data_IF_202497531325
#
_entry.id   IF_202497531325
#
_cell.length_a   1.000
_cell.length_b   1.000
_cell.length_c   1.000
_cell.angle_alpha   90.00
_cell.angle_beta   90.00
_cell.angle_gamma   90.00
#
_symmetry.space_group_name_H-M   'P 1'
#
loop_
_entity.id
_entity.type
_entity.pdbx_description
1 polymer ?
#
# COMPACT_ATOMS: atom_id res chain seq x y z
N UNK A 1 -21.29 40.60 0.65
CA UNK A 1 -20.90 40.48 -0.66
C UNK A 1 -19.58 40.38 -0.13
N UNK A 2 -18.68 39.88 0.82
CA UNK A 2 -17.49 39.09 1.45
C UNK A 2 -18.19 38.10 2.08
N UNK A 3 -19.07 37.10 2.69
CA UNK A 3 -19.79 35.86 2.63
C UNK A 3 -18.74 34.77 1.61
N UNK A 4 -19.48 35.29 0.58
CA UNK A 4 -19.21 34.76 -0.58
C UNK A 4 -17.66 34.37 -1.32
N UNK A 5 -16.21 35.28 -0.51
CA UNK A 5 -15.46 34.71 -0.64
C UNK A 5 -14.11 33.57 -0.07
N UNK A 6 -14.87 33.48 1.28
CA UNK A 6 -14.40 32.62 2.57
C UNK A 6 -14.87 31.29 2.07
N UNK A 7 -16.07 31.06 1.48
CA UNK A 7 -16.66 29.51 1.32
C UNK A 7 -15.79 29.06 -0.09
N UNK A 8 -14.89 29.97 -0.74
CA UNK A 8 -14.26 29.68 -1.99
C UNK A 8 -12.89 29.14 -1.74
N UNK A 9 -12.54 29.86 -0.73
CA UNK A 9 -10.69 29.32 -0.28
C UNK A 9 -10.81 28.24 0.50
N UNK A 10 -12.14 27.86 1.24
CA UNK A 10 -12.11 26.21 1.89
C UNK A 10 -11.93 25.04 0.59
N UNK A 11 -12.79 25.21 -0.32
CA UNK A 11 -13.01 24.73 -1.32
C UNK A 11 -11.43 24.31 -2.23
N UNK A 12 -10.39 25.58 -2.05
CA UNK A 12 -9.20 25.21 -2.84
C UNK A 12 -8.12 24.30 -1.98
N UNK A 13 -8.68 24.21 -0.68
CA UNK A 13 -7.80 23.45 0.34
C UNK A 13 -8.23 21.79 0.22
N UNK A 14 -8.82 21.38 -0.18
CA UNK A 14 -9.43 20.10 0.00
C UNK A 14 -9.26 19.26 -1.53
N UNK A 15 -8.72 20.23 -2.36
CA UNK A 15 -8.24 19.67 -3.81
C UNK A 15 -6.80 19.52 -3.93
N UNK A 16 -5.86 20.23 -3.03
CA UNK A 16 -4.66 19.94 -3.22
C UNK A 16 -3.99 18.32 -2.66
N UNK A 17 -4.72 18.11 -1.67
CA UNK A 17 -4.20 16.91 -1.09
C UNK A 17 -4.60 15.61 -1.81
N UNK A 18 -5.46 15.72 -2.60
CA UNK A 18 -6.49 14.78 -3.37
C UNK A 18 -5.17 13.80 -4.54
N UNK A 19 -4.12 14.10 -4.97
CA UNK A 19 -3.38 13.77 -6.32
C UNK A 19 -2.16 12.79 -5.53
N UNK A 20 -1.34 12.86 -4.87
CA UNK A 20 0.35 12.49 -4.19
C UNK A 20 0.34 11.62 -2.86
N UNK A 21 -0.85 10.96 -2.11
CA UNK A 21 -0.30 10.51 -1.54
C UNK A 21 -1.12 9.20 -0.83
N UNK A 22 -2.15 8.13 -1.88
CA UNK A 22 -2.67 6.90 -1.15
C UNK A 22 -1.69 6.06 -1.85
N UNK A 23 -1.26 5.64 -2.89
CA UNK A 23 -0.81 4.37 -3.42
C UNK A 23 0.68 4.35 -2.61
N UNK A 24 1.41 5.47 -2.22
CA UNK A 24 2.53 5.22 -1.42
C UNK A 24 2.20 4.74 0.22
N UNK A 25 1.47 5.36 0.24
CA UNK A 25 0.86 5.14 2.19
C UNK A 25 0.67 3.02 2.09
N UNK A 26 0.21 3.06 1.03
CA UNK A 26 -0.45 1.10 1.27
C UNK A 26 0.73 0.76 0.65
N UNK A 27 1.36 0.85 -0.33
CA UNK A 27 2.80 0.03 -0.52
C UNK A 27 3.56 0.25 0.55
N UNK A 28 4.03 1.30 1.57
CA UNK A 28 4.82 0.97 2.48
C UNK A 28 4.26 0.54 4.19
N UNK A 29 3.18 0.18 4.04
CA UNK A 29 2.30 -0.99 4.96
C UNK A 29 2.43 -2.31 4.20
N UNK A 30 1.73 -2.75 2.80
CA UNK A 30 2.73 -3.80 2.68
C UNK A 30 3.90 -4.06 2.65
N UNK A 31 4.94 -3.27 2.63
CA UNK A 31 5.93 -3.46 2.93
C UNK A 31 6.09 -4.04 4.21
N UNK A 32 6.24 -3.33 5.06
CA UNK A 32 6.39 -3.38 6.35
C UNK A 32 5.24 -5.18 7.14
N UNK A 33 4.64 -5.36 6.09
CA UNK A 33 4.31 -6.35 6.52
C UNK A 33 4.74 -7.95 6.42
N UNK A 34 5.16 -7.36 4.88
CA UNK A 34 5.90 -8.66 4.07
C UNK A 34 7.71 -9.30 4.93
N UNK A 35 7.74 -7.60 5.47
CA UNK A 35 8.97 -7.92 6.17
C UNK A 35 8.68 -8.45 7.58
N UNK A 36 7.90 -7.83 8.32
CA UNK A 36 7.58 -8.45 9.62
C UNK A 36 7.14 -10.37 9.40
N UNK A 37 6.45 -10.66 8.32
CA UNK A 37 5.75 -12.38 7.88
C UNK A 37 7.10 -12.91 7.62
N UNK A 38 8.07 -11.78 7.00
CA UNK A 38 9.41 -12.87 6.56
C UNK A 38 10.44 -13.02 7.75
N UNK A 39 10.76 -11.89 8.42
CA UNK A 39 11.59 -12.38 10.19
C UNK A 39 10.55 -13.11 10.93
N UNK A 40 9.71 -13.68 10.98
CA UNK A 40 9.07 -14.33 11.42
C UNK A 40 8.98 -15.45 11.15
N UNK A 41 9.31 -15.80 9.57
CA UNK A 41 9.65 -17.10 9.04
C UNK A 41 10.35 -16.82 7.62
N UNK A 42 11.48 -16.98 7.90
CA UNK A 42 12.62 -16.86 6.62
C UNK A 42 12.74 -17.98 5.86
N UNK A 43 12.11 -18.82 5.93
CA UNK A 43 11.80 -20.16 4.87
C UNK A 43 10.48 -20.45 4.20
N UNK A 44 9.26 -19.36 4.41
CA UNK A 44 8.54 -18.87 3.79
C UNK A 44 8.52 -18.95 2.15
N UNK A 45 8.00 -19.78 1.68
CA UNK A 45 7.60 -19.91 -0.19
C UNK A 45 7.37 -18.80 -0.31
N UNK A 46 7.43 -18.23 -1.66
CA UNK A 46 7.02 -16.83 -2.26
C UNK A 46 5.26 -17.25 -2.28
N UNK A 47 4.87 -18.33 -2.74
CA UNK A 47 3.17 -18.53 -2.75
C UNK A 47 2.81 -18.50 -1.56
N UNK A 48 3.11 -18.88 -0.23
CA UNK A 48 3.02 -18.65 1.01
C UNK A 48 3.13 -17.60 1.70
N UNK A 49 4.07 -16.42 1.25
CA UNK A 49 4.31 -15.38 1.35
C UNK A 49 3.05 -13.99 0.94
N UNK A 50 2.98 -14.59 -0.12
CA UNK A 50 1.47 -14.05 -1.23
C UNK A 50 0.31 -14.52 -0.81
N UNK A 51 0.15 -15.42 -0.15
CA UNK A 51 -1.48 -15.88 0.48
C UNK A 51 -1.45 -14.79 1.81
N UNK A 52 -0.66 -15.22 2.38
CA UNK A 52 -0.55 -14.71 3.95
C UNK A 52 -0.53 -13.09 3.52
N UNK A 53 -0.12 -12.46 2.59
CA UNK A 53 -0.19 -11.27 2.59
C UNK A 53 -1.51 -10.36 2.13
N UNK A 54 -1.94 -11.11 1.51
CA UNK A 54 -3.40 -10.80 0.90
C UNK A 54 -4.33 -11.53 1.69
N UNK A 55 -4.35 -12.63 2.77
CA UNK A 55 -5.00 -12.64 3.96
C UNK A 55 -5.47 -11.77 5.05
N UNK A 56 -4.11 -10.46 5.28
CA UNK A 56 -4.15 -9.62 5.78
C UNK A 56 -5.01 -8.24 5.73
N UNK A 57 -5.01 -7.99 4.24
CA UNK A 57 -5.97 -6.99 3.80
C UNK A 57 -7.16 -7.07 2.94
N UNK A 58 -7.67 -8.68 3.43
CA UNK A 58 -8.72 -8.97 2.19
C UNK A 58 -9.93 -7.80 1.99
N UNK A 59 -9.40 -7.74 0.86
CA UNK A 59 -9.89 -6.39 -0.16
C UNK A 59 -11.02 -7.18 -0.49
N UNK A 60 -12.18 -6.77 -0.98
CA UNK A 60 -13.50 -6.84 -1.74
C UNK A 60 -13.71 -6.12 -2.65
N UNK A 61 -13.08 -5.68 -3.04
CA UNK A 61 -13.32 -4.52 -4.56
C UNK A 61 -12.21 -5.30 -5.76
N UNK A 62 -12.55 -6.10 -6.84
CA UNK A 62 -11.82 -7.13 -7.93
C UNK A 62 -10.32 -5.85 -7.99
N UNK A 63 -10.57 -4.34 -8.43
CA UNK A 63 -9.75 -3.60 -8.56
C UNK A 63 -8.86 -3.22 -7.73
N UNK A 64 -8.94 -3.22 -6.88
CA UNK A 64 -8.17 -3.03 -5.23
C UNK A 64 -7.39 -4.52 -5.18
N UNK A 65 -7.73 -5.90 -5.15
CA UNK A 65 -7.65 -6.59 -5.47
C UNK A 65 -6.55 -7.21 -6.06
N UNK A 66 -6.40 -6.66 -7.41
CA UNK A 66 -5.14 -7.45 -8.40
C UNK A 66 -3.82 -6.08 -8.33
N UNK A 67 -4.57 -5.18 -7.86
CA UNK A 67 -3.21 -4.09 -7.50
C UNK A 67 -2.76 -4.43 -6.56
N UNK A 68 -3.47 -5.15 -5.17
CA UNK A 68 -2.69 -5.33 -3.40
C UNK A 68 -2.02 -7.05 -4.36
N UNK A 69 -2.62 -7.53 -4.78
CA UNK A 69 -2.01 -9.43 -5.07
C UNK A 69 -0.37 -8.70 -5.72
N UNK A 70 -0.58 -7.25 -6.90
CA UNK A 70 0.69 -7.19 -7.38
C UNK A 70 1.89 -6.40 -6.44
N UNK A 71 1.41 -6.13 -5.25
CA UNK A 71 2.31 -5.02 -4.30
C UNK A 71 2.71 -5.91 -3.54
N UNK A 72 2.25 -7.45 -3.34
CA UNK A 72 2.30 -8.34 -2.24
C UNK A 72 3.40 -9.54 -2.93
N UNK A 73 3.26 -9.28 -4.56
CA UNK A 73 3.94 -10.06 -5.13
C UNK A 73 5.28 -9.45 -4.91
N UNK A 74 5.45 -8.23 -5.42
CA UNK A 74 6.95 -7.31 -5.71
C UNK A 74 7.30 -7.14 -4.24
N UNK A 75 6.80 -7.29 -3.22
CA UNK A 75 7.78 -6.94 -1.42
C UNK A 75 8.12 -8.63 -1.68
N UNK A 76 7.06 -9.59 -1.42
CA UNK A 76 7.52 -10.82 -1.52
C UNK A 76 8.55 -11.28 -2.03
N UNK A 77 8.48 -11.44 -3.00
CA UNK A 77 10.15 -11.65 -3.89
C UNK A 77 11.20 -10.75 -3.79
N UNK A 78 10.89 -9.87 -3.62
CA UNK A 78 11.76 -8.24 -2.51
C UNK A 78 12.42 -8.88 -1.52
N UNK A 79 11.89 -9.56 -0.66
CA UNK A 79 12.24 -9.55 0.99
C UNK A 79 12.89 -11.15 0.61
N UNK A 80 12.18 -12.31 -0.12
CA UNK A 80 13.07 -13.67 -0.18
C UNK A 80 14.06 -13.63 -1.22
N UNK A 81 14.23 -12.40 -2.18
CA UNK A 81 15.49 -12.63 -3.02
C UNK A 81 16.50 -11.35 -2.28
N UNK A 82 16.12 -11.04 -1.31
CA UNK A 82 17.21 -9.94 -0.92
C UNK A 82 16.89 -8.90 -1.61
N UNK A 83 16.31 -8.63 -2.27
CA UNK A 83 16.47 -7.79 -3.54
C UNK A 83 16.24 -6.10 -3.61
N UNK A 84 15.59 -5.75 -1.91
CA UNK A 84 14.60 -4.62 -1.30
C UNK A 84 15.98 -3.55 -1.34
N UNK A 85 15.31 -2.69 -2.00
CA UNK A 85 15.93 -0.78 -1.51
C UNK A 85 15.03 -0.53 -0.23
N UNK A 86 15.84 -0.44 0.61
CA UNK A 86 15.03 -0.32 2.04
C UNK A 86 15.03 1.00 1.55
N UNK A 87 14.09 1.67 1.37
CA UNK A 87 14.21 3.25 1.03
C UNK A 87 13.50 4.06 2.10
#
# INVERSE_FOLDING_TARGET
MKCVLVAVAVLAVCIAELHHGQHDELDALVHRQVHELYETNSLISLEECVKKCDNMFDLTDPIDEQAFDQMCEEHCKCEINHSCSHH
#
